data_IF_655042190093
#
_entry.id   IF_655042190093
#
_cell.length_a   1.000
_cell.length_b   1.000
_cell.length_c   1.000
_cell.angle_alpha   90.00
_cell.angle_beta   90.00
_cell.angle_gamma   90.00
#
_symmetry.space_group_name_H-M   'P 1'
#
loop_
_entity.id
_entity.type
_entity.pdbx_description
1 polymer ?
#
# COMPACT_ATOMS: atom_id res chain seq x y z
N UNK A 1 -7.77 -67.48 -83.51
CA UNK A 1 -6.85 -66.29 -83.52
C UNK A 1 -7.23 -65.09 -83.06
N UNK A 2 -6.04 -64.67 -82.12
CA UNK A 2 -5.75 -63.37 -81.36
C UNK A 2 -6.88 -62.58 -81.08
N UNK A 3 -6.89 -62.37 -79.39
CA UNK A 3 -6.78 -61.03 -78.37
C UNK A 3 -6.11 -59.54 -79.18
N UNK A 4 -7.26 -58.41 -78.85
CA UNK A 4 -7.04 -58.16 -77.63
C UNK A 4 -7.97 -57.38 -76.40
N UNK A 5 -7.89 -57.65 -74.85
CA UNK A 5 -7.41 -56.47 -74.09
C UNK A 5 -8.05 -55.30 -74.02
N UNK A 6 -8.85 -55.02 -72.91
CA UNK A 6 -9.15 -53.73 -72.02
C UNK A 6 -9.41 -54.23 -70.75
N UNK A 7 -9.05 -53.41 -69.29
CA UNK A 7 -8.65 -53.66 -68.45
C UNK A 7 -9.41 -52.00 -67.75
N UNK A 8 -11.12 -52.56 -66.85
CA UNK A 8 -11.45 -51.24 -66.20
C UNK A 8 -10.76 -50.79 -65.05
N UNK A 9 -10.34 -50.33 -65.06
CA UNK A 9 -10.19 -49.67 -63.55
C UNK A 9 -10.54 -48.18 -63.01
N UNK A 10 -11.10 -48.04 -62.13
CA UNK A 10 -12.00 -47.03 -61.19
C UNK A 10 -12.93 -47.62 -60.26
N UNK A 11 -12.77 -47.50 -59.02
CA UNK A 11 -11.94 -46.32 -57.96
C UNK A 11 -12.89 -46.64 -56.77
N UNK A 12 -11.86 -46.66 -55.67
CA UNK A 12 -12.05 -47.28 -54.46
C UNK A 12 -12.20 -45.57 -53.51
N UNK A 13 -13.71 -44.93 -53.19
CA UNK A 13 -13.53 -43.91 -52.68
C UNK A 13 -13.40 -43.76 -51.14
N UNK A 14 -12.15 -43.57 -50.29
CA UNK A 14 -12.34 -43.94 -48.87
C UNK A 14 -13.20 -42.49 -48.27
N UNK A 15 -14.63 -42.86 -48.06
CA UNK A 15 -14.45 -42.10 -47.02
C UNK A 15 -14.45 -41.86 -45.54
N UNK A 16 -13.43 -40.25 -45.43
CA UNK A 16 -12.50 -40.20 -44.25
C UNK A 16 -13.88 -39.60 -42.99
N UNK A 17 -14.20 -40.26 -41.74
CA UNK A 17 -15.15 -39.92 -40.72
C UNK A 17 -13.97 -38.64 -40.08
N UNK A 18 -14.53 -37.62 -39.67
CA UNK A 18 -13.87 -36.54 -39.35
C UNK A 18 -14.37 -36.35 -37.54
N UNK A 19 -13.26 -36.76 -36.65
CA UNK A 19 -13.10 -36.41 -35.33
C UNK A 19 -13.08 -34.69 -34.56
N UNK A 20 -13.97 -34.52 -34.62
CA UNK A 20 -14.37 -32.93 -33.84
C UNK A 20 -13.36 -33.15 -32.43
N UNK A 21 -12.55 -32.44 -32.49
CA UNK A 21 -11.50 -32.38 -31.26
C UNK A 21 -11.89 -31.20 -30.84
N UNK A 22 -12.92 -31.67 -29.32
CA UNK A 22 -12.90 -30.28 -28.70
C UNK A 22 -11.79 -29.75 -28.06
N UNK A 23 -11.37 -28.16 -28.80
CA UNK A 23 -10.62 -27.71 -28.08
C UNK A 23 -11.17 -26.88 -26.88
N UNK A 24 -10.29 -27.57 -25.87
CA UNK A 24 -10.52 -27.00 -24.69
C UNK A 24 -9.96 -25.60 -24.27
N UNK A 25 -10.54 -24.39 -24.45
CA UNK A 25 -10.24 -23.52 -24.48
C UNK A 25 -9.47 -23.21 -23.14
N UNK A 26 -8.24 -23.11 -23.01
CA UNK A 26 -7.42 -22.37 -21.88
C UNK A 26 -7.66 -21.26 -21.99
N UNK A 27 -7.96 -20.89 -20.54
CA UNK A 27 -8.64 -19.43 -19.95
C UNK A 27 -7.52 -19.07 -20.02
N UNK A 28 -7.01 -17.48 -20.81
CA UNK A 28 -5.97 -16.99 -20.46
C UNK A 28 -5.49 -16.56 -19.33
N UNK A 29 -4.69 -16.57 -18.71
CA UNK A 29 -4.13 -15.92 -17.08
C UNK A 29 -4.28 -14.56 -16.77
N UNK A 30 -5.55 -14.53 -15.98
CA UNK A 30 -5.40 -12.87 -15.05
C UNK A 30 -4.03 -12.75 -15.02
N UNK A 31 -3.60 -11.52 -15.88
CA UNK A 31 -2.07 -10.63 -15.05
C UNK A 31 -2.87 -9.92 -14.38
N UNK A 32 -2.14 -10.40 -13.16
CA UNK A 32 -2.46 -9.45 -12.27
C UNK A 32 -1.13 -8.49 -12.34
N UNK A 33 -1.81 -7.17 -11.69
CA UNK A 33 -0.60 -6.32 -12.49
C UNK A 33 0.22 -5.90 -10.78
N UNK A 34 1.23 -6.51 -9.94
CA UNK A 34 2.29 -5.86 -9.29
C UNK A 34 2.42 -4.71 -9.41
N UNK A 35 1.66 -3.67 -9.94
CA UNK A 35 2.82 -2.13 -9.49
C UNK A 35 2.28 -1.26 -8.79
N UNK A 36 2.98 -0.73 -7.91
CA UNK A 36 2.20 0.42 -7.15
C UNK A 36 3.09 1.76 -7.75
N UNK A 37 2.49 2.82 -7.50
CA UNK A 37 3.00 4.00 -7.74
C UNK A 37 3.47 4.82 -6.02
N UNK A 38 4.55 4.96 -5.83
CA UNK A 38 4.66 6.01 -4.63
C UNK A 38 4.95 7.42 -5.03
N UNK A 39 4.17 8.24 -4.55
CA UNK A 39 4.18 9.62 -4.54
C UNK A 39 4.60 10.23 -2.94
N UNK A 40 5.52 10.95 -2.29
CA UNK A 40 6.00 11.15 -1.41
C UNK A 40 6.11 12.73 -1.29
N UNK A 41 5.32 13.52 -0.65
CA UNK A 41 5.38 15.32 -0.84
C UNK A 41 5.99 15.97 0.69
N UNK A 42 6.69 16.72 0.78
CA UNK A 42 6.96 17.23 1.90
C UNK A 42 6.74 19.10 1.94
N UNK A 43 6.15 19.34 3.15
CA UNK A 43 5.84 20.68 3.11
C UNK A 43 6.56 21.39 4.41
N UNK A 44 6.49 22.07 4.73
CA UNK A 44 7.51 23.40 3.90
C UNK A 44 8.61 22.30 3.17
N UNK A 45 9.08 22.99 2.22
CA UNK A 45 10.49 22.03 1.19
C UNK A 45 11.81 22.55 2.23
N UNK A 46 11.34 24.26 3.00
CA UNK A 46 12.59 24.30 3.64
C UNK A 46 13.50 23.28 4.68
N UNK A 47 14.61 22.76 4.51
CA UNK A 47 14.86 22.00 5.61
C UNK A 47 15.50 22.67 7.11
N UNK A 48 15.09 22.12 7.89
CA UNK A 48 16.53 22.42 9.56
C UNK A 48 17.48 22.16 9.29
N UNK A 49 18.23 22.32 10.54
CA UNK A 49 19.55 22.26 11.23
C UNK A 49 18.97 20.83 12.23
N UNK A 50 19.79 20.40 12.67
CA UNK A 50 20.26 19.59 13.68
C UNK A 50 19.99 20.69 15.45
N UNK A 51 20.44 21.15 14.96
CA UNK A 51 20.11 22.44 16.02
C UNK A 51 18.75 23.20 15.93
N UNK A 52 18.20 23.56 15.05
CA UNK A 52 17.41 24.29 14.62
C UNK A 52 15.87 23.42 13.64
N UNK A 53 15.35 22.00 13.99
CA UNK A 53 14.72 21.47 12.98
C UNK A 53 13.65 22.26 13.10
N UNK A 54 12.83 22.22 11.70
CA UNK A 54 11.85 22.76 10.97
C UNK A 54 10.60 22.03 10.86
N UNK A 55 9.89 22.31 11.13
CA UNK A 55 8.16 21.68 10.86
C UNK A 55 8.39 21.07 9.86
N UNK A 56 7.62 19.83 9.26
CA UNK A 56 7.47 19.53 8.34
C UNK A 56 6.01 18.76 8.43
N UNK A 57 5.28 18.49 7.24
CA UNK A 57 4.09 17.73 6.93
C UNK A 57 4.74 16.57 5.93
N UNK A 58 4.20 15.32 6.43
CA UNK A 58 4.61 14.59 5.08
C UNK A 58 3.40 14.01 4.61
N UNK A 59 3.20 14.16 3.13
CA UNK A 59 1.90 13.29 2.66
C UNK A 59 2.57 12.00 1.47
N UNK A 60 1.99 11.24 1.96
CA UNK A 60 2.11 9.69 1.47
C UNK A 60 1.38 9.17 0.49
N UNK A 61 0.98 8.89 -1.17
CA UNK A 61 0.34 8.21 -1.81
C UNK A 61 1.09 7.23 -2.31
N UNK A 62 0.11 6.14 -2.30
CA UNK A 62 0.40 5.19 -2.73
C UNK A 62 -0.72 4.98 -3.43
N UNK A 63 -0.60 3.65 -4.80
CA UNK A 63 -1.27 4.21 -6.10
C UNK A 63 -1.40 3.00 -6.94
N UNK A 64 -2.34 2.55 -7.33
CA UNK A 64 -2.06 1.37 -8.41
C UNK A 64 -2.39 1.92 -9.76
N UNK A 65 -1.57 1.78 -10.87
CA UNK A 65 -1.98 2.11 -12.45
C UNK A 65 -3.47 1.27 -12.61
N UNK A 66 -3.45 0.34 -12.09
CA UNK A 66 -4.83 -0.38 -12.60
C UNK A 66 -5.60 -0.84 -11.29
N UNK A 67 -7.24 -1.38 -11.24
CA UNK A 67 -7.96 -1.28 -10.59
C UNK A 67 -7.97 -2.97 -10.21
N UNK A 68 -7.03 -3.51 -10.65
CA UNK A 68 -7.31 -5.19 -10.44
C UNK A 68 -5.60 -5.42 -9.58
N UNK A 69 -4.96 -4.59 -8.94
CA UNK A 69 -3.70 -4.67 -8.60
C UNK A 69 -3.57 -5.72 -7.66
N UNK A 70 -2.55 -7.01 -7.72
CA UNK A 70 -2.31 -7.75 -6.19
C UNK A 70 -2.75 -7.01 -4.83
N UNK A 71 -3.02 -8.19 -4.38
CA UNK A 71 -3.85 -7.58 -2.94
C UNK A 71 -2.22 -7.62 -2.06
N UNK A 72 -1.84 -6.54 -1.42
CA UNK A 72 -0.76 -6.13 -0.43
C UNK A 72 -0.68 -6.79 0.66
N UNK A 73 0.07 -7.52 1.00
CA UNK A 73 0.23 -8.14 2.31
C UNK A 73 0.89 -7.04 3.26
N UNK A 74 2.67 -6.39 3.10
CA UNK A 74 3.15 -5.71 4.08
C UNK A 74 3.35 -4.90 3.00
N UNK A 75 4.01 -3.17 3.58
CA UNK A 75 4.78 -2.75 3.26
C UNK A 75 5.61 -1.59 3.64
N UNK A 76 7.26 -1.73 3.72
CA UNK A 76 7.93 -0.82 4.16
C UNK A 76 8.34 0.53 3.42
N UNK A 77 7.56 1.52 4.22
CA UNK A 77 8.44 2.80 3.67
C UNK A 77 9.49 3.15 4.21
N UNK A 78 9.78 4.15 3.42
CA UNK A 78 11.14 4.37 3.78
C UNK A 78 11.55 6.39 3.73
N UNK A 79 12.10 6.64 4.49
CA UNK A 79 12.46 8.06 4.95
C UNK A 79 13.69 8.32 4.61
N UNK A 80 13.68 9.59 3.90
CA UNK A 80 15.04 10.11 3.79
C UNK A 80 15.65 10.54 5.17
N UNK A 81 17.03 10.69 5.26
CA UNK A 81 18.18 10.97 5.80
C UNK A 81 17.85 13.21 6.31
N UNK A 82 17.41 12.96 7.63
CA UNK A 82 17.40 14.64 7.93
C UNK A 82 15.63 14.44 8.24
N UNK A 83 15.23 13.78 7.77
CA UNK A 83 13.01 13.95 8.09
C UNK A 83 13.24 13.15 9.62
N UNK A 84 12.75 13.37 10.62
CA UNK A 84 12.81 13.15 11.90
C UNK A 84 11.00 12.92 12.42
N UNK A 85 10.66 11.65 13.77
CA UNK A 85 9.55 11.95 13.77
C UNK A 85 9.49 12.05 15.43
N UNK A 86 9.04 13.02 15.81
CA UNK A 86 8.76 13.32 17.22
C UNK A 86 8.14 12.28 18.02
N UNK A 87 7.67 11.61 17.62
CA UNK A 87 6.87 10.03 18.00
C UNK A 87 6.55 10.32 20.06
N UNK A 88 7.68 10.22 20.43
CA UNK A 88 7.59 10.27 22.14
C UNK A 88 7.46 11.68 22.80
N UNK A 89 6.96 13.27 22.07
CA UNK A 89 6.33 13.84 22.38
C UNK A 89 4.79 14.15 22.81
N UNK A 90 4.46 13.29 21.95
CA UNK A 90 2.78 13.10 21.60
C UNK A 90 2.23 11.84 22.52
N UNK A 91 0.85 12.52 22.74
CA UNK A 91 0.07 11.49 23.71
C UNK A 91 0.21 9.97 22.85
N UNK A 92 -0.09 9.00 23.13
CA UNK A 92 -0.84 7.93 22.74
C UNK A 92 -2.16 7.28 22.46
N UNK A 93 -2.17 6.41 22.21
CA UNK A 93 -3.76 5.59 22.09
C UNK A 93 -3.29 4.00 21.52
N UNK A 94 -3.40 3.06 22.53
CA UNK A 94 -3.36 2.04 22.36
C UNK A 94 -3.82 1.57 21.50
N UNK A 95 -3.20 0.02 20.83
CA UNK A 95 -4.18 -1.07 19.91
C UNK A 95 -5.47 -1.33 20.06
N UNK A 96 -5.11 -1.77 21.92
CA UNK A 96 -6.09 -2.27 22.18
C UNK A 96 -7.05 -1.79 22.94
N UNK A 97 -7.32 -0.20 22.88
CA UNK A 97 -8.50 0.53 23.35
C UNK A 97 -8.82 0.97 21.99
N UNK A 98 -8.39 0.97 20.72
CA UNK A 98 -8.97 1.07 19.28
C UNK A 98 -9.20 -0.06 19.34
N UNK A 99 -9.49 -1.30 19.07
CA UNK A 99 -10.23 -2.48 18.98
C UNK A 99 -11.17 -2.86 20.00
N UNK A 100 -10.96 -2.30 20.93
CA UNK A 100 -12.34 -2.61 21.92
C UNK A 100 -13.19 -1.64 21.31
N UNK A 101 -12.91 -0.25 21.26
CA UNK A 101 -13.98 0.64 20.95
C UNK A 101 -14.68 0.44 19.22
N UNK A 102 -13.71 0.21 18.43
CA UNK A 102 -13.66 0.17 17.07
C UNK A 102 -13.95 1.75 16.89
N UNK A 103 -13.42 2.24 17.50
CA UNK A 103 -13.44 3.98 17.12
C UNK A 103 -12.17 4.44 18.24
N UNK A 104 -12.15 5.90 17.77
CA UNK A 104 -11.30 6.61 17.95
C UNK A 104 -11.66 7.77 18.94
N UNK A 105 -13.05 7.14 19.80
CA UNK A 105 -13.53 8.01 20.71
C UNK A 105 -12.81 8.31 22.10
N UNK A 106 -12.31 7.19 22.05
CA UNK A 106 -11.28 6.95 23.45
C UNK A 106 -9.98 7.46 23.31
N UNK A 107 -9.62 7.79 22.67
CA UNK A 107 -8.29 8.16 22.55
C UNK A 107 -8.06 9.83 22.56
N UNK A 108 -7.04 10.23 22.79
CA UNK A 108 -6.62 11.30 23.24
C UNK A 108 -6.55 12.31 22.10
N UNK A 109 -7.04 13.26 21.42
CA UNK A 109 -7.14 13.86 20.66
C UNK A 109 -5.35 14.73 20.22
N UNK A 110 -4.70 14.91 20.65
CA UNK A 110 -3.41 14.83 20.67
C UNK A 110 -2.67 13.48 20.33
N UNK A 111 -3.14 12.69 20.51
CA UNK A 111 -2.45 11.34 19.57
C UNK A 111 -2.86 11.38 18.40
N UNK A 112 -3.90 11.93 17.79
CA UNK A 112 -4.02 11.62 16.53
C UNK A 112 -3.21 12.51 15.79
N UNK A 113 -2.29 12.25 14.40
CA UNK A 113 -1.13 12.77 14.39
C UNK A 113 -1.43 12.66 12.65
N UNK A 114 -2.25 12.44 11.97
CA UNK A 114 -2.32 12.40 10.57
C UNK A 114 -4.18 12.49 10.13
N UNK A 115 -4.08 12.83 8.38
CA UNK A 115 -5.71 12.01 8.13
C UNK A 115 -5.41 11.91 6.43
N UNK A 116 -6.41 11.18 6.17
CA UNK A 116 -6.45 10.53 4.54
C UNK A 116 -7.47 10.03 4.17
N UNK A 117 -7.28 9.49 3.10
CA UNK A 117 -8.39 8.32 2.66
C UNK A 117 -7.40 7.20 1.88
N UNK A 118 -8.42 6.36 1.38
CA UNK A 118 -7.95 5.17 0.77
C UNK A 118 -9.23 4.68 0.11
N UNK A 119 -8.80 3.91 -1.02
CA UNK A 119 -9.78 2.92 -1.69
C UNK A 119 -9.64 1.47 -2.33
N UNK A 120 -10.40 0.89 -1.79
CA UNK A 120 -10.49 -0.80 -2.00
C UNK A 120 -11.54 -0.87 -3.56
N UNK A 121 -11.05 -2.16 -4.08
CA UNK A 121 -11.90 -2.41 -4.82
C UNK A 121 -12.12 -3.95 -4.69
N UNK A 122 -13.45 -3.94 -4.00
CA UNK A 122 -13.74 -5.77 -3.88
C UNK A 122 -14.17 -6.55 -5.54
N UNK A 123 -14.26 -7.81 -5.41
CA UNK A 123 -15.02 -8.39 -6.61
C UNK A 123 -16.46 -9.47 -6.02
N UNK A 124 -17.53 -8.81 -6.42
CA UNK A 124 -18.12 -9.79 -5.67
C UNK A 124 -19.28 -10.50 -6.64
N UNK A 125 -19.83 -11.66 -6.92
CA UNK A 125 -20.77 -11.94 -8.04
C UNK A 125 -20.44 -11.66 -9.04
N UNK A 126 -18.62 -11.43 -9.42
CA UNK A 126 -18.28 -11.25 -10.74
C UNK A 126 -17.98 -9.69 -11.55
N UNK A 127 -18.84 -8.76 -10.51
CA UNK A 127 -18.91 -7.04 -10.46
C UNK A 127 -17.61 -6.21 -9.61
N UNK A 128 -17.48 -5.70 -9.57
CA UNK A 128 -16.27 -4.73 -9.05
C UNK A 128 -16.97 -3.74 -8.25
N UNK A 129 -16.96 -4.14 -7.29
CA UNK A 129 -17.89 -3.07 -5.78
C UNK A 129 -16.51 -2.34 -4.73
N UNK A 130 -16.02 -0.86 -5.48
CA UNK A 130 -15.72 0.08 -5.21
C UNK A 130 -15.76 0.94 -3.49
N UNK A 131 -14.75 0.70 -2.74
CA UNK A 131 -15.03 0.99 -1.24
C UNK A 131 -14.90 2.11 -1.02
N UNK A 132 -14.78 3.08 -0.80
CA UNK A 132 -14.29 4.65 -0.14
C UNK A 132 -13.68 4.42 1.53
N UNK A 133 -12.68 4.65 1.58
CA UNK A 133 -12.14 4.48 3.64
C UNK A 133 -11.53 6.10 3.59
N UNK A 134 -12.12 6.10 5.11
CA UNK A 134 -11.14 7.37 5.42
C UNK A 134 -10.08 6.63 5.86
N UNK A 135 -8.79 7.44 6.25
CA UNK A 135 -7.66 6.88 7.07
C UNK A 135 -7.52 8.05 8.04
N UNK A 136 -7.14 7.56 9.57
CA UNK A 136 -6.70 8.38 10.80
C UNK A 136 -5.59 7.46 11.18
N UNK A 137 -4.74 8.31 10.83
CA UNK A 137 -2.93 8.06 11.93
C UNK A 137 -2.90 8.80 12.97
N UNK A 138 -2.97 7.64 13.71
CA UNK A 138 -2.70 7.98 15.36
C UNK A 138 -1.21 7.84 15.79
N UNK A 139 -0.68 8.12 16.99
CA UNK A 139 0.45 7.78 17.62
C UNK A 139 0.23 6.82 18.62
N UNK A 140 0.80 5.70 18.51
CA UNK A 140 0.66 4.45 19.46
C UNK A 140 2.16 4.21 20.62
N UNK A 141 1.83 3.56 21.21
CA UNK A 141 3.41 3.02 22.21
C UNK A 141 4.11 2.27 21.53
N UNK A 142 5.29 2.03 22.00
CA UNK A 142 6.25 1.38 21.23
C UNK A 142 6.62 1.93 19.57
N UNK A 143 6.51 3.19 19.15
CA UNK A 143 7.16 3.58 18.15
C UNK A 143 6.27 3.22 17.16
N UNK A 144 4.72 2.95 17.40
CA UNK A 144 3.63 2.59 16.33
C UNK A 144 3.11 3.64 15.97
N UNK A 145 2.44 3.74 14.87
CA UNK A 145 1.51 4.37 14.23
C UNK A 145 0.01 3.05 13.61
N UNK A 146 -0.99 3.80 14.58
CA UNK A 146 -1.84 2.90 14.35
C UNK A 146 -3.02 3.71 13.02
N UNK A 147 -3.01 3.07 11.77
CA UNK A 147 -3.76 3.70 10.68
C UNK A 147 -5.22 2.92 10.97
N UNK A 148 -6.15 4.09 11.52
CA UNK A 148 -7.48 3.17 11.44
C UNK A 148 -8.01 4.00 10.15
N UNK A 149 -8.58 2.66 9.79
CA UNK A 149 -9.69 3.01 8.69
C UNK A 149 -10.64 2.77 9.30
N UNK A 150 -11.45 3.64 7.97
CA UNK A 150 -13.03 3.51 8.43
C UNK A 150 -13.89 3.53 7.08
N UNK A 151 -14.64 2.30 6.42
CA UNK A 151 -15.51 2.47 5.45
C UNK A 151 -16.72 2.54 6.02
N UNK A 152 -17.94 2.48 5.19
CA UNK A 152 -19.32 2.76 5.52
C UNK A 152 -20.06 1.80 4.59
N UNK A 153 -19.36 2.14 3.12
CA UNK A 153 -20.47 1.83 2.21
C UNK A 153 -19.78 1.47 0.91
N UNK A 154 -19.85 -0.35 0.12
CA UNK A 154 -20.87 -1.29 0.99
C UNK A 154 -20.65 -1.50 2.38
N UNK A 155 -19.48 -1.67 2.71
CA UNK A 155 -18.72 -2.18 3.85
C UNK A 155 -18.34 -1.32 4.98
N UNK A 156 -19.29 -1.72 6.44
CA UNK A 156 -18.79 -0.89 7.33
C UNK A 156 -17.18 -2.05 7.93
N UNK A 157 -16.44 -0.96 7.52
CA UNK A 157 -14.64 -1.09 7.91
C UNK A 157 -14.59 -0.39 9.38
N UNK A 158 -14.02 -0.88 10.53
CA UNK A 158 -13.39 -0.32 11.45
C UNK A 158 -12.03 -0.65 11.99
N UNK A 159 -11.27 -0.71 11.26
CA UNK A 159 -10.10 -1.76 11.66
C UNK A 159 -9.03 -0.79 11.56
N UNK A 160 -8.02 -0.79 12.69
CA UNK A 160 -6.63 -0.34 12.88
C UNK A 160 -5.63 -1.10 12.27
N UNK A 161 -5.06 -0.74 11.64
CA UNK A 161 -3.14 -1.11 10.64
C UNK A 161 -2.26 -0.56 11.27
N UNK A 162 -1.38 -1.50 12.09
CA UNK A 162 -0.53 -1.57 12.61
C UNK A 162 0.70 -0.89 11.94
N UNK A 163 1.36 0.14 12.16
CA UNK A 163 2.21 0.43 11.42
C UNK A 163 3.91 0.57 12.75
N UNK A 164 4.94 -0.11 12.53
CA UNK A 164 5.84 0.11 13.50
C UNK A 164 7.73 0.94 12.47
N UNK A 165 7.89 2.32 13.07
CA UNK A 165 8.31 3.25 13.00
C UNK A 165 9.87 2.82 13.60
N UNK A 166 10.82 2.66 12.96
CA UNK A 166 11.73 2.11 12.73
C UNK A 166 13.23 2.80 12.23
N UNK A 167 14.51 3.37 12.89
CA UNK A 167 15.61 3.60 12.35
C UNK A 167 16.18 2.91 10.93
N UNK A 168 16.54 3.67 9.75
CA UNK A 168 17.09 2.97 8.59
C UNK A 168 18.19 3.11 8.52
N UNK A 169 19.20 2.67 7.82
CA UNK A 169 20.01 2.88 7.10
C UNK A 169 20.74 3.56 5.60
N UNK A 170 21.85 3.77 5.65
CA UNK A 170 22.31 4.12 3.84
C UNK A 170 21.84 5.60 4.08
N UNK A 171 20.99 5.53 2.92
CA UNK A 171 19.95 6.99 2.46
C UNK A 171 18.92 7.53 3.31
N UNK A 172 18.49 6.50 3.82
CA UNK A 172 17.21 6.43 4.61
C UNK A 172 17.62 6.63 6.29
N UNK A 173 16.63 7.47 7.13
CA UNK A 173 16.73 8.36 8.52
C UNK A 173 16.01 6.92 8.99
N UNK A 174 14.71 6.48 8.31
CA UNK A 174 13.73 5.72 9.33
C UNK A 174 12.82 4.99 8.08
N UNK A 175 12.24 3.69 8.88
CA UNK A 175 11.50 3.13 7.83
C UNK A 175 10.32 2.69 8.89
N UNK A 176 9.18 2.69 8.18
CA UNK A 176 7.77 2.22 8.53
C UNK A 176 7.29 1.40 7.40
N UNK A 177 7.36 0.36 9.07
CA UNK A 177 6.60 -1.21 8.34
C UNK A 177 5.15 -1.36 8.99
N UNK A 178 4.52 -1.49 8.09
CA UNK A 178 3.50 -2.08 7.66
C UNK A 178 2.87 -3.13 7.24
N UNK A 179 1.52 -4.19 8.10
CA UNK A 179 1.47 -5.36 7.71
C UNK A 179 -0.09 -5.21 7.74
N UNK A 180 -0.60 -5.64 6.78
CA UNK A 180 -2.06 -5.44 6.78
C UNK A 180 -2.83 -6.52 7.28
N UNK A 181 -3.75 -6.26 7.73
CA UNK A 181 -4.48 -7.63 9.15
C UNK A 181 -5.28 -8.52 7.69
N UNK A 182 -5.33 -9.61 7.95
CA UNK A 182 -6.10 -10.78 7.72
C UNK A 182 -7.29 -10.06 6.68
N UNK A 183 -8.14 -9.42 7.48
CA UNK A 183 -9.59 -9.07 7.54
C UNK A 183 -10.14 -8.39 6.68
N UNK A 184 -8.84 -7.50 6.55
CA UNK A 184 -8.73 -6.72 5.17
C UNK A 184 -7.97 -6.74 4.08
N UNK A 185 -7.62 -7.86 3.86
CA UNK A 185 -6.91 -7.95 2.56
C UNK A 185 -7.98 -9.22 1.74
N UNK A 186 -8.84 -9.95 2.57
CA UNK A 186 -9.81 -10.85 2.03
C UNK A 186 -10.89 -10.40 3.03
N UNK A 187 -12.26 -9.56 2.97
CA UNK A 187 -13.14 -9.17 3.35
C UNK A 187 -14.49 -10.10 3.68
N UNK A 188 -14.87 -10.85 2.86
CA UNK A 188 -15.05 -12.31 2.42
C UNK A 188 -14.11 -13.52 2.07
N UNK A 189 -15.09 -14.79 2.61
CA UNK A 189 -13.91 -15.82 2.13
C UNK A 189 -13.93 -15.93 0.60
N UNK A 190 -12.68 -16.02 0.33
CA UNK A 190 -12.58 -15.93 -0.92
C UNK A 190 -12.43 -14.71 -1.97
N UNK A 191 -12.81 -13.32 -1.14
CA UNK A 191 -13.05 -12.18 -1.86
C UNK A 191 -11.88 -11.31 -1.15
N UNK A 192 -10.58 -10.90 -1.96
CA UNK A 192 -9.98 -9.97 -1.95
C UNK A 192 -10.30 -8.76 -2.23
N UNK A 193 -9.71 -7.69 -1.61
CA UNK A 193 -10.53 -6.77 -1.47
C UNK A 193 -8.73 -5.59 -1.99
N UNK A 194 -7.78 -5.36 -3.05
CA UNK A 194 -7.26 -4.51 -3.22
C UNK A 194 -7.27 -3.46 -3.02
N UNK A 195 -5.99 -2.94 -2.66
CA UNK A 195 -6.34 -1.38 -2.36
C UNK A 195 -5.62 -1.05 -3.61
N UNK A 196 -6.22 0.28 -4.19
CA UNK A 196 -6.05 1.09 -5.77
C UNK A 196 -5.54 2.45 -4.92
N UNK A 197 -6.11 2.51 -3.62
CA UNK A 197 -5.32 4.39 -3.64
C UNK A 197 -5.05 4.22 -2.24
N UNK A 198 -4.20 5.21 -1.55
CA UNK A 198 -3.82 4.94 0.17
C UNK A 198 -3.22 6.41 -0.01
N UNK A 199 -3.83 7.08 0.79
CA UNK A 199 -3.43 8.37 1.12
C UNK A 199 -3.29 8.96 2.32
N UNK A 200 -2.22 9.01 3.17
CA UNK A 200 -2.05 9.70 4.77
C UNK A 200 -1.05 11.05 4.84
N UNK A 201 -1.54 11.83 5.23
CA UNK A 201 -0.73 13.22 5.60
C UNK A 201 -0.88 13.19 6.82
N UNK A 202 0.45 13.20 7.37
CA UNK A 202 1.31 13.45 8.57
C UNK A 202 1.66 14.58 9.08
N UNK A 203 0.93 15.22 9.72
CA UNK A 203 1.35 17.34 10.33
C UNK A 203 0.66 16.92 11.33
N UNK A 204 1.50 17.24 12.60
CA UNK A 204 1.05 17.49 13.86
C UNK A 204 1.67 18.38 15.00
N UNK A 205 1.19 19.12 15.93
CA UNK A 205 2.39 20.00 17.08
C UNK A 205 1.62 19.46 18.00
N UNK A 206 2.51 19.69 18.91
CA UNK A 206 2.34 19.78 20.49
C UNK A 206 3.39 20.19 20.79
N UNK A 207 2.69 20.90 22.21
CA UNK A 207 3.45 21.80 23.44
C UNK A 207 3.73 20.72 24.67
N UNK A 208 5.54 21.08 24.67
CA UNK A 208 6.57 20.08 25.45
C UNK A 208 6.59 21.05 26.53
N UNK A 209 6.73 20.52 27.76
CA UNK A 209 8.13 21.16 28.62
C UNK A 209 9.60 20.86 28.37
N UNK A 210 10.60 21.50 28.27
CA UNK A 210 12.00 21.60 28.09
C UNK A 210 12.59 22.65 28.70
N UNK A 211 13.38 21.91 29.95
CA UNK A 211 14.21 23.35 31.18
C UNK A 211 13.37 23.89 31.19
N UNK A 212 11.94 24.07 32.16
CA UNK A 212 11.14 25.01 32.40
C UNK A 212 10.41 25.55 31.44
N UNK A 213 10.68 25.45 30.32
CA UNK A 213 10.07 26.28 29.09
C UNK A 213 8.93 25.08 28.28
N UNK A 214 7.67 26.09 28.08
CA UNK A 214 6.88 25.60 27.11
C UNK A 214 7.69 25.61 25.35
N UNK A 215 7.66 24.32 24.72
CA UNK A 215 8.26 24.16 23.36
C UNK A 215 7.65 23.50 22.29
N UNK A 216 7.12 24.17 20.70
CA UNK A 216 6.42 23.27 20.04
C UNK A 216 7.28 22.56 19.73
N UNK A 217 6.64 21.14 19.43
CA UNK A 217 7.38 19.92 19.08
C UNK A 217 6.36 19.35 17.72
N UNK A 218 6.78 19.33 16.03
CA UNK A 218 6.11 19.15 15.42
C UNK A 218 6.49 17.21 15.14
N UNK A 219 5.76 16.98 14.73
CA UNK A 219 5.60 15.30 15.00
C UNK A 219 6.20 15.02 13.63
N UNK A 220 6.75 15.96 12.69
CA UNK A 220 7.44 15.57 11.65
C UNK A 220 8.24 16.56 11.30
N UNK A 221 9.48 16.85 11.77
CA UNK A 221 11.06 17.46 11.75
C UNK A 221 11.47 17.63 10.53
N UNK A 222 12.24 18.36 9.96
CA UNK A 222 13.39 18.05 9.16
C UNK A 222 14.58 18.50 10.14
N UNK A 223 15.66 18.61 9.90
CA UNK A 223 17.34 18.35 10.53
C UNK A 223 17.99 18.50 9.50
N UNK A 224 18.14 18.24 8.10
CA UNK A 224 19.26 18.21 7.40
C UNK A 224 18.69 18.04 5.67
N UNK A 225 19.10 18.82 4.90
CA UNK A 225 18.55 18.76 2.90
C UNK A 225 19.84 17.71 2.53
N UNK A 226 19.63 15.91 2.02
CA UNK A 226 20.53 15.25 1.24
C UNK A 226 20.44 15.89 0.26
N UNK A 227 21.97 15.75 -0.46
CA UNK A 227 22.34 16.13 -1.70
C UNK A 227 21.15 15.62 -2.96
N UNK A 228 20.61 16.16 -3.53
CA UNK A 228 19.90 15.78 -4.59
C UNK A 228 18.09 15.87 -3.45
N UNK A 229 18.05 16.32 -2.65
CA UNK A 229 16.41 16.58 -2.15
C UNK A 229 16.35 14.97 -1.14
N UNK A 230 15.49 15.05 0.07
CA UNK A 230 14.99 13.65 0.49
C UNK A 230 14.46 12.50 -0.20
N UNK A 231 15.38 11.37 -0.46
CA UNK A 231 14.84 10.30 -1.02
C UNK A 231 14.01 9.57 -0.16
N UNK A 232 12.96 9.22 -1.32
CA UNK A 232 11.63 7.75 -0.81
C UNK A 232 11.88 6.59 -1.12
N UNK A 233 11.46 5.66 -0.45
CA UNK A 233 10.87 4.29 -1.39
C UNK A 233 9.93 3.29 -0.80
N UNK A 234 8.85 2.66 -1.27
CA UNK A 234 7.97 1.83 -0.63
C UNK A 234 8.72 0.00 -1.32
N UNK A 235 9.06 -0.68 -0.46
CA UNK A 235 9.06 -1.86 -0.86
C UNK A 235 7.72 -3.09 -0.23
N UNK A 236 7.27 -3.31 -1.64
CA UNK A 236 5.62 -4.12 -1.26
C UNK A 236 5.72 -5.45 -1.42
N UNK A 237 5.06 -6.76 -0.55
CA UNK A 237 4.63 -7.57 -0.64
C UNK A 237 3.30 -8.09 -0.37
N UNK A 238 3.01 -8.86 -1.74
CA UNK A 238 1.62 -9.05 -2.17
C UNK A 238 1.36 -10.19 -1.79
N UNK A 239 -0.20 -11.17 -1.55
CA UNK A 239 -0.63 -12.39 -1.25
C UNK A 239 -0.75 -13.12 -2.11
N UNK A 240 -0.49 -12.72 -3.48
CA UNK A 240 -0.16 -13.85 -4.65
C UNK A 240 1.09 -14.04 -5.08
N UNK A 241 1.73 -15.30 -4.86
CA UNK A 241 2.40 -15.46 -6.17
C UNK A 241 1.83 -15.57 -7.25
N UNK A 242 1.84 -14.58 -7.89
CA UNK A 242 2.42 -14.73 -9.41
C UNK A 242 3.52 -15.66 -9.06
N UNK A 243 3.56 -16.43 -10.70
CA UNK A 243 4.32 -17.87 -10.57
C UNK A 243 5.85 -17.27 -10.84
N UNK A 244 6.33 -16.13 -10.84
CA UNK A 244 7.29 -15.38 -11.19
C UNK A 244 7.94 -14.17 -10.49
N UNK A 245 7.74 -13.91 -8.92
CA UNK A 245 8.23 -12.91 -8.53
C UNK A 245 8.89 -13.31 -7.18
N UNK A 246 9.77 -13.93 -7.18
CA UNK A 246 10.67 -13.84 -5.69
C UNK A 246 11.28 -12.43 -4.73
N UNK A 247 10.62 -11.75 -4.07
CA UNK A 247 11.00 -11.06 -3.62
C UNK A 247 10.53 -9.57 -3.47
N UNK A 248 10.28 -8.49 -2.61
CA UNK A 248 9.56 -6.99 -2.32
C UNK A 248 9.77 -6.31 -4.08
N UNK A 249 8.47 -6.04 -4.14
CA UNK A 249 8.34 -4.89 -5.35
C UNK A 249 8.72 -3.68 -4.56
N UNK A 250 9.64 -2.83 -5.22
CA UNK A 250 9.87 -1.37 -4.92
C UNK A 250 9.45 -0.42 -5.55
N UNK A 251 8.74 0.28 -5.14
CA UNK A 251 8.20 1.57 -5.68
C UNK A 251 9.12 2.87 -5.94
N UNK A 252 9.82 4.03 -6.56
CA UNK A 252 10.85 4.86 -6.03
C UNK A 252 9.62 6.04 -6.01
N UNK A 253 9.61 7.45 -5.04
CA UNK A 253 9.21 8.31 -5.58
C UNK A 253 10.58 8.95 -5.55
N UNK A 254 10.57 10.01 -6.64
CA UNK A 254 11.24 11.34 -6.83
C UNK A 254 11.91 12.34 -5.76
N UNK A 255 13.00 12.48 -5.34
CA UNK A 255 13.41 12.55 -4.11
C UNK A 255 13.10 14.42 -3.79
N UNK A 256 11.92 14.41 -2.29
CA UNK A 256 11.61 15.61 -2.24
C UNK A 256 13.20 16.72 -2.45
N UNK A 257 12.90 17.83 -3.35
CA UNK A 257 13.85 18.94 -3.01
C UNK A 257 13.68 19.71 -1.89
N UNK A 258 14.80 20.29 -1.56
CA UNK A 258 14.91 21.08 -0.21
C UNK A 258 15.61 22.37 -0.47
N UNK A 259 15.66 23.64 0.41
CA UNK A 259 16.08 24.55 0.33
C UNK A 259 16.38 24.90 1.91
#
# INVERSE_FOLDING_TARGET
MSFPRWRTLAGVSLAVFGVSAASAQAADPVSVDMVQELKVGISPSKAGTKQKPKAAAIDVTIQSPTETPATTKSVDVFFGKGIEFNNRAFPTCSLKTINATRSLSKCPKGSIVGKGKARAIGFLSGQRVPESLTVTAVNSPGNTLQLFVKGTNPLQIAAPITGKLTKASGQYGYKLSVTLPQELREVLDGVYAPLVFFNVKVQSQTTVKRGGKSTKVNYVETTSCPRGGWPFKADFVFDQAAPFIDGPLTATSPAAKCS
#
